data_IF_389295047503
#
_entry.id   IF_389295047503
#
_cell.length_a   1.000
_cell.length_b   1.000
_cell.length_c   1.000
_cell.angle_alpha   90.00
_cell.angle_beta   90.00
_cell.angle_gamma   90.00
#
_symmetry.space_group_name_H-M   'P 1'
#
loop_
_entity.id
_entity.type
_entity.pdbx_description
1 polymer ?
#
# COMPACT_ATOMS: atom_id res chain seq x y z
N UNK A 1 17.77 -8.73 6.19
CA UNK A 1 16.92 -9.15 5.08
C UNK A 1 17.57 -9.05 3.89
N UNK A 2 17.42 -10.46 2.75
CA UNK A 2 17.97 -10.29 1.59
C UNK A 2 17.65 -9.10 0.76
N UNK A 3 19.02 -8.89 -0.39
CA UNK A 3 18.90 -7.86 -1.18
C UNK A 3 18.32 -8.77 -2.58
N UNK A 4 18.06 -8.01 -3.87
CA UNK A 4 17.63 -8.54 -4.86
C UNK A 4 18.11 -8.17 -6.01
N UNK A 5 19.23 -8.67 -6.54
CA UNK A 5 20.12 -8.26 -7.72
C UNK A 5 18.78 -7.83 -9.07
N UNK A 6 19.28 -7.31 -9.78
CA UNK A 6 18.35 -7.10 -10.73
C UNK A 6 18.71 -7.62 -12.04
N UNK A 7 19.88 -8.20 -12.53
CA UNK A 7 19.95 -9.48 -12.80
C UNK A 7 18.91 -10.78 -12.58
N UNK A 8 19.52 -11.24 -11.43
CA UNK A 8 18.22 -12.55 -11.13
C UNK A 8 17.07 -12.07 -11.18
N UNK A 9 16.54 -11.08 -11.58
CA UNK A 9 15.17 -10.70 -11.68
C UNK A 9 14.70 -10.97 -13.08
N UNK A 10 15.84 -10.35 -13.85
CA UNK A 10 15.87 -10.27 -15.42
C UNK A 10 16.08 -11.80 -16.05
N UNK A 11 16.50 -12.73 -15.39
CA UNK A 11 16.73 -14.12 -15.74
C UNK A 11 15.54 -14.99 -15.16
N UNK A 12 14.78 -14.17 -14.34
CA UNK A 12 13.66 -14.85 -13.89
C UNK A 12 11.83 -14.77 -15.00
N UNK A 13 12.41 -13.49 -15.12
CA UNK A 13 10.96 -13.13 -15.88
C UNK A 13 11.00 -12.79 -17.63
N UNK A 14 12.63 -13.11 -17.87
CA UNK A 14 12.16 -13.78 -19.41
C UNK A 14 12.55 -11.80 -20.46
N UNK A 15 12.26 -10.87 -19.60
CA UNK A 15 12.09 -9.49 -19.98
C UNK A 15 13.76 -8.95 -20.22
N UNK A 16 13.11 -7.96 -20.67
CA UNK A 16 14.58 -6.89 -21.52
C UNK A 16 14.97 -5.70 -20.46
N UNK A 17 16.11 -5.01 -20.04
CA UNK A 17 16.70 -4.18 -19.13
C UNK A 17 15.57 -3.39 -18.97
N UNK A 18 15.68 -2.51 -20.02
CA UNK A 18 14.60 -1.31 -20.01
C UNK A 18 13.55 -1.39 -19.40
N UNK A 19 12.36 -2.15 -19.54
CA UNK A 19 11.04 -2.58 -18.46
C UNK A 19 11.22 -2.75 -17.16
N UNK A 20 12.43 -3.66 -17.42
CA UNK A 20 12.63 -4.14 -15.59
C UNK A 20 12.61 -2.84 -14.74
N UNK A 21 13.94 -2.03 -15.45
CA UNK A 21 14.30 -0.79 -15.07
C UNK A 21 13.67 0.65 -14.48
N UNK A 22 12.37 0.39 -15.51
CA UNK A 22 11.65 1.79 -15.50
C UNK A 22 10.35 1.07 -14.83
N UNK A 23 9.90 -0.52 -14.75
CA UNK A 23 9.42 -0.92 -13.69
C UNK A 23 9.91 -0.51 -11.97
N UNK A 24 11.35 -0.70 -11.86
CA UNK A 24 11.51 -1.09 -10.47
C UNK A 24 11.70 0.33 -10.16
N UNK A 25 11.78 1.70 -11.11
CA UNK A 25 12.09 2.58 -10.37
C UNK A 25 10.53 3.23 -10.17
N UNK A 26 9.61 2.79 -11.29
CA UNK A 26 8.10 3.43 -10.56
C UNK A 26 7.25 2.69 -9.23
N UNK A 27 8.25 1.00 -9.06
CA UNK A 27 7.99 0.40 -7.79
C UNK A 27 8.50 1.50 -6.69
N UNK A 28 9.64 1.63 -6.48
CA UNK A 28 10.58 2.45 -5.54
C UNK A 28 10.14 3.70 -5.39
N UNK A 29 9.45 4.46 -6.17
CA UNK A 29 8.68 5.77 -6.39
C UNK A 29 7.40 5.70 -5.65
N UNK A 30 6.65 4.59 -5.48
CA UNK A 30 5.12 4.32 -5.25
C UNK A 30 5.81 3.85 -3.64
N UNK A 31 6.66 3.59 -3.24
CA UNK A 31 7.23 3.14 -2.27
C UNK A 31 7.20 1.88 -1.69
N UNK A 32 7.63 1.06 -2.55
CA UNK A 32 7.02 -0.27 -2.63
C UNK A 32 8.70 -1.35 -2.47
N UNK A 33 9.35 -0.30 -2.85
CA UNK A 33 10.80 -1.19 -2.96
C UNK A 33 11.64 -0.01 -2.50
N UNK A 34 12.90 -0.22 -2.13
CA UNK A 34 14.18 0.77 -1.74
C UNK A 34 15.49 0.23 -2.76
N UNK A 35 15.51 1.53 -3.69
CA UNK A 35 16.84 1.15 -4.36
C UNK A 35 18.04 1.62 -3.54
N UNK A 36 19.27 0.31 -3.35
CA UNK A 36 19.97 0.35 -2.46
C UNK A 36 21.64 0.26 -3.58
N UNK A 37 22.26 1.47 -3.68
CA UNK A 37 23.09 1.45 -4.07
C UNK A 37 24.07 0.32 -4.49
N UNK A 38 24.70 0.17 -5.82
CA UNK A 38 25.85 -0.75 -5.87
C UNK A 38 25.53 -2.91 -5.08
N UNK A 39 23.97 -2.54 -4.54
CA UNK A 39 23.06 -3.83 -3.47
C UNK A 39 21.73 -4.34 -4.50
N UNK A 40 21.22 -3.78 -5.41
CA UNK A 40 20.26 -4.01 -5.88
C UNK A 40 19.20 -3.14 -5.38
N UNK A 41 17.97 -3.89 -5.13
CA UNK A 41 16.30 -3.21 -4.45
C UNK A 41 15.99 -4.21 -3.37
N UNK A 42 15.52 -3.40 -2.55
CA UNK A 42 14.66 -4.60 -1.33
C UNK A 42 13.23 -4.01 -1.09
N UNK A 43 12.31 -4.91 -1.07
CA UNK A 43 10.90 -4.99 -0.18
C UNK A 43 11.28 -3.73 0.91
N UNK A 44 10.46 -2.24 0.68
CA UNK A 44 10.34 -1.33 1.51
C UNK A 44 9.96 -1.58 2.37
N UNK A 45 10.42 -1.43 4.17
CA UNK A 45 10.05 -1.64 5.20
C UNK A 45 9.09 -0.48 5.79
N UNK A 46 7.76 -0.48 5.97
CA UNK A 46 7.50 0.38 7.26
C UNK A 46 7.95 0.86 8.08
N UNK A 47 8.81 1.88 8.61
CA UNK A 47 8.99 2.43 9.74
C UNK A 47 7.76 2.52 10.61
N UNK A 48 8.19 3.04 12.29
CA UNK A 48 7.46 2.90 13.36
C UNK A 48 6.71 4.67 13.45
N UNK A 49 7.98 5.57 12.55
CA UNK A 49 7.73 6.81 12.16
C UNK A 49 6.73 7.23 11.25
N UNK A 50 6.81 6.30 9.94
CA UNK A 50 5.77 6.39 9.02
C UNK A 50 4.69 5.39 9.31
N UNK A 51 4.46 4.69 10.32
CA UNK A 51 3.42 4.09 10.61
C UNK A 51 2.17 5.03 11.62
N UNK A 52 3.28 6.41 12.34
CA UNK A 52 2.68 7.70 13.26
C UNK A 52 1.74 8.22 12.05
N UNK A 53 2.91 8.67 11.07
CA UNK A 53 2.62 9.27 10.22
C UNK A 53 1.37 9.25 9.16
N UNK A 54 1.31 7.65 8.56
CA UNK A 54 0.17 6.64 7.82
C UNK A 54 -1.36 6.96 9.01
N UNK A 55 -1.07 6.86 9.99
CA UNK A 55 -2.29 7.02 11.09
C UNK A 55 -2.39 8.23 11.35
N UNK A 56 -1.84 9.51 11.22
CA UNK A 56 -1.94 10.49 11.61
C UNK A 56 -2.94 11.11 9.82
N UNK A 57 -2.26 10.89 8.71
CA UNK A 57 -3.09 11.69 7.30
C UNK A 57 -4.47 10.49 7.50
N UNK A 58 -4.71 9.05 7.79
CA UNK A 58 -5.83 8.56 7.73
C UNK A 58 -6.84 9.14 8.54
N UNK A 59 -6.07 9.68 10.07
CA UNK A 59 -7.60 10.06 10.93
C UNK A 59 -7.85 11.14 10.51
N UNK A 60 -7.15 11.99 9.78
CA UNK A 60 -7.84 13.50 9.72
C UNK A 60 -8.94 13.14 8.25
N UNK A 61 -8.79 12.19 7.21
CA UNK A 61 -9.42 11.93 6.17
C UNK A 61 -10.56 11.16 6.46
N UNK A 62 -9.86 9.77 7.24
CA UNK A 62 -11.11 8.89 7.91
C UNK A 62 -12.07 9.56 8.49
N UNK A 63 -12.08 10.25 9.40
CA UNK A 63 -13.02 10.85 10.79
C UNK A 63 -13.67 12.14 9.47
N UNK A 64 -13.32 12.59 8.86
CA UNK A 64 -14.09 13.60 8.36
C UNK A 64 -15.36 12.85 6.87
N UNK A 65 -14.61 11.96 6.48
CA UNK A 65 -15.70 11.17 5.66
C UNK A 65 -16.35 10.58 6.32
N UNK A 66 -16.09 10.01 7.59
CA UNK A 66 -17.24 9.33 8.45
C UNK A 66 -18.05 10.40 8.82
N UNK A 67 -17.62 11.41 9.35
CA UNK A 67 -18.63 12.59 9.75
C UNK A 67 -19.67 12.63 9.05
N UNK A 68 -19.16 13.40 7.42
CA UNK A 68 -20.28 13.62 6.03
C UNK A 68 -21.24 12.33 5.80
N UNK A 69 -20.70 11.08 6.05
CA UNK A 69 -21.13 9.99 5.81
C UNK A 69 -22.52 9.26 6.79
N UNK A 70 -22.25 9.64 7.68
CA UNK A 70 -22.99 9.65 9.26
C UNK A 70 -24.08 10.82 9.33
N UNK A 71 -24.05 11.49 8.74
CA UNK A 71 -24.91 12.63 8.47
C UNK A 71 -26.20 12.59 7.54
N UNK A 72 -25.75 11.64 6.63
CA UNK A 72 -27.25 11.09 5.61
C UNK A 72 -27.44 9.46 5.89
N UNK A 73 -27.09 9.09 7.16
CA UNK A 73 -27.46 7.63 7.40
C UNK A 73 -28.14 7.28 6.95
N UNK A 74 -29.98 7.84 6.73
CA UNK A 74 -31.25 7.57 6.23
C UNK A 74 -31.15 6.79 4.97
N UNK A 75 -29.86 7.68 4.49
CA UNK A 75 -30.12 7.61 2.52
C UNK A 75 -29.76 6.06 2.19
N UNK A 76 -29.76 5.86 1.22
CA UNK A 76 -29.70 4.39 0.89
C UNK A 76 -28.32 4.00 0.48
N UNK A 77 -27.45 5.47 -0.09
CA UNK A 77 -26.20 5.49 -0.71
C UNK A 77 -25.06 5.27 0.70
N UNK A 78 -25.87 6.00 1.64
CA UNK A 78 -25.25 6.36 3.15
C UNK A 78 -25.20 4.80 3.81
N UNK A 79 -26.34 4.23 3.57
CA UNK A 79 -26.75 2.59 4.16
C UNK A 79 -25.51 1.58 3.18
N UNK A 80 -25.73 1.93 1.92
CA UNK A 80 -24.88 0.84 1.50
C UNK A 80 -23.63 1.27 1.36
N UNK A 81 -22.53 2.31 1.37
CA UNK A 81 -21.42 2.10 1.91
C UNK A 81 -21.38 2.24 2.94
N UNK A 82 -21.85 2.29 4.22
CA UNK A 82 -21.42 1.87 5.11
C UNK A 82 -21.32 0.15 5.59
N UNK A 83 -22.37 -0.72 4.65
CA UNK A 83 -22.36 -2.02 4.68
C UNK A 83 -20.83 -2.57 3.68
N UNK A 84 -20.64 -1.59 2.59
CA UNK A 84 -19.54 -2.04 1.85
C UNK A 84 -18.07 -1.60 3.17
N UNK A 85 -17.89 -0.50 3.85
CA UNK A 85 -16.94 -0.38 4.57
C UNK A 85 -16.79 -1.21 5.63
N UNK A 86 -17.72 -2.00 6.29
CA UNK A 86 -17.88 -3.12 7.19
C UNK A 86 -17.42 -4.44 6.54
N UNK A 87 -17.71 -4.24 5.70
CA UNK A 87 -16.99 -5.67 5.00
C UNK A 87 -15.88 -5.76 4.48
N UNK A 88 -15.16 -4.63 3.90
CA UNK A 88 -13.69 -4.43 3.65
C UNK A 88 -12.89 -4.49 5.22
N UNK A 89 -13.74 -4.06 6.46
CA UNK A 89 -13.30 -4.01 7.70
C UNK A 89 -12.82 -5.73 8.10
N UNK A 90 -13.60 -6.37 8.07
CA UNK A 90 -14.04 -7.42 8.04
C UNK A 90 -12.99 -8.57 7.34
N UNK A 91 -12.67 -8.28 6.27
CA UNK A 91 -11.76 -8.46 4.63
C UNK A 91 -10.28 -8.39 5.56
N UNK A 92 -10.00 -7.05 6.13
CA UNK A 92 -8.72 -6.45 6.66
C UNK A 92 -8.51 -7.41 7.82
N UNK A 93 -9.07 -7.61 8.60
CA UNK A 93 -8.79 -8.46 10.24
C UNK A 93 -8.25 -9.68 9.61
N UNK A 94 -8.55 -10.55 8.75
CA UNK A 94 -8.20 -11.60 7.76
C UNK A 94 -7.05 -11.57 7.46
N UNK A 95 -6.33 -10.36 7.08
CA UNK A 95 -4.90 -10.25 6.70
C UNK A 95 -3.80 -9.76 7.70
N UNK A 96 -4.32 -9.75 9.20
CA UNK A 96 -3.26 -9.10 10.01
C UNK A 96 -3.16 -10.22 11.24
N UNK A 97 -4.12 -11.20 10.95
CA UNK A 97 -3.90 -12.65 12.05
C UNK A 97 -3.08 -13.70 11.34
N UNK A 98 -1.69 -13.15 10.74
CA UNK A 98 -0.89 -14.01 10.35
C UNK A 98 0.57 -13.58 10.26
#
# INVERSE_FOLDING_TARGET
>A
MKYILKQNLLVKIGISRTPIRDALQRLSQDGFIDIIPSKGFRIHQITANEIVEIFQIRSAIEGFCTFLITSQYKEARAVETISKLKHLLDKQKGYFIR
#
